data_IF_662493081656
#
_entry.id   IF_662493081656
#
_cell.length_a   1.000
_cell.length_b   1.000
_cell.length_c   1.000
_cell.angle_alpha   90.00
_cell.angle_beta   90.00
_cell.angle_gamma   90.00
#
_symmetry.space_group_name_H-M   'P 1'
#
loop_
_entity.id
_entity.type
_entity.pdbx_description
1 polymer ?
#
# COMPACT_ATOMS: atom_id res chain seq x y z
N UNK A 1 11.44 -9.01 55.92
CA UNK A 1 11.08 -10.04 54.81
C UNK A 1 12.11 -9.39 53.79
N UNK A 2 12.83 -10.43 53.03
CA UNK A 2 13.62 -10.24 52.20
C UNK A 2 12.52 -10.34 50.72
N UNK A 3 12.89 -9.08 50.10
CA UNK A 3 12.37 -9.00 48.69
C UNK A 3 13.24 -9.19 47.76
N UNK A 4 13.62 -10.99 47.22
CA UNK A 4 14.42 -10.80 46.18
C UNK A 4 13.56 -10.60 44.41
N UNK A 5 14.32 -10.23 43.69
CA UNK A 5 13.92 -9.51 42.55
C UNK A 5 14.55 -10.65 41.59
N UNK A 6 14.18 -11.91 40.92
CA UNK A 6 14.75 -12.06 39.92
C UNK A 6 14.64 -11.77 38.57
N UNK A 7 15.55 -10.90 37.87
CA UNK A 7 15.53 -9.91 36.47
C UNK A 7 16.13 -11.00 35.46
N UNK A 8 15.31 -12.25 34.87
CA UNK A 8 15.31 -13.01 33.91
C UNK A 8 15.35 -11.70 32.52
N UNK A 9 16.36 -11.40 31.93
CA UNK A 9 16.71 -11.32 30.44
C UNK A 9 16.46 -12.55 29.89
N UNK A 10 15.57 -12.68 28.74
CA UNK A 10 15.62 -12.93 27.67
C UNK A 10 14.74 -11.85 26.79
N UNK A 11 15.77 -11.32 26.18
CA UNK A 11 15.12 -10.46 25.01
C UNK A 11 14.48 -11.13 23.64
N UNK A 12 13.46 -12.15 24.16
CA UNK A 12 12.71 -12.61 22.52
C UNK A 12 12.47 -11.51 21.62
N UNK A 13 12.77 -11.66 20.86
CA UNK A 13 11.82 -10.28 20.16
C UNK A 13 10.41 -11.83 19.94
N UNK A 14 9.52 -10.65 20.44
CA UNK A 14 8.14 -11.45 19.92
C UNK A 14 8.14 -10.96 18.45
N UNK A 15 8.19 -11.57 17.90
CA UNK A 15 7.16 -10.93 16.54
C UNK A 15 5.71 -11.17 16.37
N UNK A 16 5.39 -9.86 17.39
CA UNK A 16 3.74 -9.84 17.45
C UNK A 16 2.87 -9.74 16.40
N UNK A 17 1.91 -10.23 15.90
CA UNK A 17 1.09 -9.94 15.00
C UNK A 17 0.37 -8.93 15.42
N UNK A 18 0.42 -7.62 14.80
CA UNK A 18 -0.38 -6.17 15.08
C UNK A 18 -1.81 -6.77 14.45
N UNK A 19 -2.69 -7.13 15.83
CA UNK A 19 -4.03 -7.21 14.86
C UNK A 19 -4.80 -6.02 15.70
N UNK A 20 -5.83 -5.27 15.05
CA UNK A 20 -6.21 -3.94 15.07
C UNK A 20 -8.25 -4.48 15.27
N UNK A 21 -8.79 -4.06 16.40
CA UNK A 21 -10.32 -4.70 16.82
C UNK A 21 -10.62 -3.07 16.89
N UNK A 22 -11.64 -3.00 15.87
CA UNK A 22 -12.89 -1.64 16.33
C UNK A 22 -14.19 -2.11 16.34
N UNK A 23 -15.05 -1.03 17.09
CA UNK A 23 -14.36 -0.44 18.12
C UNK A 23 -13.44 -1.27 19.28
N UNK A 24 -12.91 -0.29 19.93
CA UNK A 24 -12.17 -0.21 20.93
C UNK A 24 -13.04 -1.30 22.29
N UNK A 25 -14.09 -0.49 22.78
CA UNK A 25 -15.15 -0.29 23.61
C UNK A 25 -16.61 0.01 22.87
N UNK A 26 -17.55 -0.53 23.56
CA UNK A 26 -19.19 -0.89 23.60
C UNK A 26 -20.14 -0.28 24.63
N UNK A 27 -21.12 0.17 24.21
CA UNK A 27 -22.02 0.50 25.42
C UNK A 27 -23.51 0.55 24.45
N UNK A 28 -24.16 -0.57 24.75
CA UNK A 28 -25.26 -1.17 23.74
C UNK A 28 -26.28 -1.34 24.45
N UNK A 29 -27.50 -1.09 24.15
CA UNK A 29 -29.12 -1.84 24.63
C UNK A 29 -28.79 -2.88 24.35
N UNK A 30 -30.13 -3.89 25.35
CA UNK A 30 -30.59 -5.57 24.95
C UNK A 30 -31.16 -5.31 23.93
N UNK A 31 -30.91 -6.40 23.07
CA UNK A 31 -31.31 -6.23 21.31
C UNK A 31 -30.77 -6.32 20.46
N UNK A 32 -29.72 -4.60 20.40
CA UNK A 32 -28.84 -4.01 19.59
C UNK A 32 -28.31 -5.13 18.77
N UNK A 33 -28.08 -5.10 17.54
CA UNK A 33 -27.05 -6.09 17.17
C UNK A 33 -25.82 -4.52 16.42
N UNK A 34 -24.89 -5.52 17.03
CA UNK A 34 -22.96 -4.86 17.03
C UNK A 34 -22.18 -5.41 16.02
N UNK A 35 -21.40 -5.08 15.36
CA UNK A 35 -20.45 -5.05 14.77
C UNK A 35 -19.10 -4.72 15.24
N UNK A 36 -18.39 -5.91 15.42
CA UNK A 36 -16.95 -5.64 15.99
C UNK A 36 -16.00 -5.98 14.66
N UNK A 37 -15.25 -5.14 13.92
CA UNK A 37 -14.35 -5.08 12.82
C UNK A 37 -13.15 -5.55 13.87
N UNK A 38 -12.43 -7.21 13.01
CA UNK A 38 -10.94 -7.03 13.08
C UNK A 38 -9.96 -7.19 11.80
N UNK A 39 -8.78 -6.66 12.19
CA UNK A 39 -8.02 -6.79 10.72
C UNK A 39 -6.62 -6.99 11.22
N UNK A 40 -5.46 -7.22 10.26
CA UNK A 40 -4.32 -7.63 10.60
C UNK A 40 -3.29 -7.22 9.00
N UNK A 41 -2.18 -6.98 9.03
CA UNK A 41 -1.47 -6.96 7.73
C UNK A 41 -0.71 -7.84 7.04
N UNK A 42 -0.66 -9.28 7.62
CA UNK A 42 -0.08 -10.25 7.52
C UNK A 42 -1.07 -11.00 6.32
N UNK A 43 -0.24 -11.24 5.04
CA UNK A 43 -0.42 -12.11 3.56
C UNK A 43 -0.72 -13.51 3.95
N UNK A 44 0.17 -14.29 4.61
CA UNK A 44 0.17 -15.63 5.03
C UNK A 44 -0.42 -15.89 6.27
N UNK A 45 -1.38 -15.10 7.07
CA UNK A 45 -2.55 -15.78 8.43
C UNK A 45 -4.05 -16.03 7.60
N UNK A 46 -4.49 -17.15 7.05
CA UNK A 46 -5.13 -17.69 6.46
C UNK A 46 -6.28 -17.88 7.96
N UNK A 47 -6.74 -17.49 9.25
CA UNK A 47 -7.12 -18.09 9.98
C UNK A 47 -7.15 -16.85 10.66
N UNK A 48 -8.48 -16.35 11.29
CA UNK A 48 -8.79 -15.53 12.41
C UNK A 48 -9.48 -16.21 13.20
N UNK A 49 -9.27 -15.86 14.60
CA UNK A 49 -10.31 -16.77 15.78
C UNK A 49 -10.88 -15.83 16.30
N UNK A 50 -12.28 -15.37 16.83
CA UNK A 50 -13.14 -14.70 17.37
C UNK A 50 -13.07 -15.29 18.97
N UNK A 51 -12.74 -14.83 20.00
CA UNK A 51 -13.24 -15.34 21.25
C UNK A 51 -13.49 -14.22 22.39
N UNK A 52 -14.59 -14.45 23.17
CA UNK A 52 -15.09 -13.73 24.34
C UNK A 52 -14.32 -14.30 25.47
N UNK A 53 -14.48 -13.50 26.50
CA UNK A 53 -14.32 -13.35 27.51
C UNK A 53 -15.18 -12.43 28.52
N UNK A 54 -16.36 -13.65 29.10
CA UNK A 54 -17.48 -12.72 30.75
C UNK A 54 -16.56 -12.22 31.63
N UNK A 55 -17.55 -11.18 32.37
CA UNK A 55 -16.87 -11.03 33.08
C UNK A 55 -17.20 -11.86 34.02
N UNK A 56 -15.88 -11.65 34.93
CA UNK A 56 -15.77 -13.30 36.52
C UNK A 56 -15.34 -14.34 35.59
N UNK A 57 -14.75 -14.26 34.22
CA UNK A 57 -14.50 -16.02 33.35
C UNK A 57 -12.86 -15.67 33.26
N UNK A 58 -11.94 -16.55 34.19
CA UNK A 58 -10.52 -16.95 33.87
C UNK A 58 -10.04 -17.45 32.25
N UNK A 59 -10.78 -17.90 31.77
CA UNK A 59 -10.85 -18.43 30.32
C UNK A 59 -11.27 -17.76 29.40
N UNK A 60 -10.77 -17.88 27.87
CA UNK A 60 -11.65 -16.88 26.78
C UNK A 60 -12.00 -18.28 26.01
N UNK A 61 -13.54 -18.18 25.90
CA UNK A 61 -14.18 -19.27 24.79
C UNK A 61 -14.25 -19.27 23.73
N UNK A 62 -14.16 -19.74 22.58
CA UNK A 62 -14.18 -20.01 21.09
C UNK A 62 -15.64 -19.33 21.01
N UNK A 63 -15.48 -18.61 20.13
CA UNK A 63 -17.19 -18.26 19.57
C UNK A 63 -16.68 -18.79 17.88
N UNK A 64 -15.75 -19.04 17.60
CA UNK A 64 -16.10 -19.37 15.82
C UNK A 64 -14.52 -18.77 15.55
N UNK A 65 -14.15 -18.80 14.01
CA UNK A 65 -12.97 -19.06 13.11
C UNK A 65 -13.82 -18.52 12.06
N UNK A 66 -12.79 -17.71 11.26
CA UNK A 66 -12.74 -17.80 9.65
C UNK A 66 -11.62 -18.49 9.50
N UNK A 67 -11.68 -19.33 8.64
CA UNK A 67 -10.33 -19.76 7.43
C UNK A 67 -10.38 -19.69 5.90
N UNK A 68 -9.74 -18.63 5.84
CA UNK A 68 -9.70 -18.10 4.43
C UNK A 68 -11.18 -17.55 4.39
N UNK A 69 -12.24 -18.16 3.24
CA UNK A 69 -13.53 -17.36 2.89
C UNK A 69 -14.81 -18.72 4.04
N UNK A 70 -14.25 -19.32 4.74
CA UNK A 70 -14.98 -20.24 5.34
C UNK A 70 -15.45 -20.09 6.63
N UNK A 71 -16.51 -19.98 7.44
CA UNK A 71 -16.65 -19.41 8.70
C UNK A 71 -17.30 -20.46 9.36
N UNK A 72 -16.93 -21.29 10.38
CA UNK A 72 -17.32 -22.07 11.31
C UNK A 72 -18.01 -21.10 12.49
N UNK A 73 -18.66 -21.58 13.15
CA UNK A 73 -19.05 -21.14 14.72
C UNK A 73 -19.52 -22.32 15.18
N UNK A 74 -19.03 -21.79 16.53
CA UNK A 74 -19.18 -23.21 17.35
C UNK A 74 -20.93 -23.09 18.09
N UNK A 75 -21.39 -24.41 18.21
CA UNK A 75 -22.89 -24.37 18.14
C UNK A 75 -23.24 -23.70 19.18
N UNK A 76 -22.81 -23.25 20.70
CA UNK A 76 -23.22 -22.78 21.30
C UNK A 76 -23.70 -21.04 20.88
N UNK A 77 -22.87 -20.52 20.20
CA UNK A 77 -22.86 -19.09 19.81
C UNK A 77 -23.75 -18.94 18.42
N UNK A 78 -23.95 -20.15 17.55
CA UNK A 78 -24.60 -19.81 15.95
C UNK A 78 -26.20 -18.86 16.03
N UNK A 79 -26.86 -19.22 16.87
CA UNK A 79 -27.55 -18.46 17.20
C UNK A 79 -27.16 -16.72 17.31
N UNK A 80 -26.49 -16.16 18.03
CA UNK A 80 -26.58 -15.14 18.71
C UNK A 80 -25.00 -14.06 17.89
N UNK A 81 -24.47 -14.79 17.28
CA UNK A 81 -22.79 -14.77 16.63
C UNK A 81 -22.91 -14.84 15.21
N UNK A 82 -22.20 -14.08 14.09
CA UNK A 82 -22.05 -14.35 13.04
C UNK A 82 -20.88 -13.76 12.22
N UNK A 83 -19.64 -14.51 11.66
CA UNK A 83 -18.49 -13.96 11.45
C UNK A 83 -18.85 -13.83 9.92
N UNK A 84 -17.97 -12.66 9.48
CA UNK A 84 -17.77 -12.75 7.93
C UNK A 84 -16.26 -11.84 7.50
N UNK A 85 -15.78 -11.76 7.00
CA UNK A 85 -14.96 -11.76 6.51
C UNK A 85 -13.76 -12.38 5.11
N UNK A 86 -13.27 -11.86 4.75
CA UNK A 86 -11.94 -12.67 3.30
C UNK A 86 -10.49 -12.99 3.99
N UNK A 87 -10.14 -13.63 4.62
CA UNK A 87 -8.65 -14.16 4.33
C UNK A 87 -7.60 -14.84 3.57
N UNK A 88 -8.42 -14.92 2.77
CA UNK A 88 -8.12 -15.24 1.00
C UNK A 88 -7.18 -14.62 0.35
N UNK A 89 -6.02 -15.22 0.04
CA UNK A 89 -5.06 -14.52 -1.41
C UNK A 89 -6.07 -13.10 -1.74
N UNK A 90 -5.93 -12.07 -0.89
CA UNK A 90 -6.01 -10.67 -2.00
C UNK A 90 -4.41 -11.10 -2.82
N UNK A 91 -4.70 -11.98 -4.25
CA UNK A 91 -3.45 -11.57 -4.85
C UNK A 91 -3.32 -9.59 -4.96
N UNK A 92 -3.07 -9.56 -4.05
CA UNK A 92 -3.10 -7.74 -3.49
C UNK A 92 -2.28 -7.18 -4.36
N UNK A 93 -2.69 -7.10 -5.72
CA UNK A 93 -1.57 -5.85 -6.17
C UNK A 93 -1.95 -4.80 -5.73
N UNK A 94 -0.25 -4.56 -4.61
CA UNK A 94 -0.23 -3.36 -4.02
C UNK A 94 -0.49 -2.11 -4.77
N UNK A 95 -1.48 -1.78 -4.88
CA UNK A 95 -2.21 -0.70 -6.39
C UNK A 95 -1.35 0.76 -5.45
N UNK A 96 -0.51 1.48 -5.94
CA UNK A 96 -0.14 2.71 -5.37
C UNK A 96 -0.78 3.60 -6.48
N UNK A 97 -1.81 4.53 -5.83
CA UNK A 97 -2.33 5.53 -6.28
C UNK A 97 -1.64 6.90 -5.91
N UNK A 98 -1.30 7.80 -6.80
CA UNK A 98 -1.67 9.23 -6.29
C UNK A 98 -2.13 10.38 -7.12
N UNK A 99 -2.62 11.45 -6.97
CA UNK A 99 -3.04 11.58 -5.34
C UNK A 99 -4.24 10.45 -4.97
N UNK A 100 -4.10 10.78 -3.14
CA UNK A 100 -4.98 9.79 -2.56
C UNK A 100 -6.23 10.40 -2.61
N UNK A 101 -6.18 12.42 -2.55
CA UNK A 101 -7.27 12.99 -1.95
C UNK A 101 -6.80 14.18 -3.59
N UNK A 102 -7.89 14.23 -3.87
CA UNK A 102 -8.23 14.93 -4.98
C UNK A 102 -9.52 16.26 -4.60
N UNK A 103 -9.10 17.92 -4.66
CA UNK A 103 -9.76 18.87 -4.36
C UNK A 103 -9.53 19.58 -5.89
N UNK A 104 -10.48 19.65 -6.63
CA UNK A 104 -10.30 20.21 -7.68
C UNK A 104 -11.54 21.10 -7.86
N UNK A 105 -11.64 21.78 -8.86
CA UNK A 105 -12.74 22.90 -9.27
C UNK A 105 -13.38 22.51 -10.72
N UNK A 106 -14.72 22.80 -10.95
CA UNK A 106 -15.25 21.82 -12.40
C UNK A 106 -14.34 22.79 -13.29
N UNK A 107 -13.81 21.60 -14.73
CA UNK A 107 -12.83 22.33 -15.23
C UNK A 107 -11.72 21.95 -15.03
N UNK A 108 -11.03 21.55 -13.81
CA UNK A 108 -9.71 21.46 -13.87
C UNK A 108 -9.31 19.96 -14.79
N UNK A 109 -7.94 20.12 -15.38
CA UNK A 109 -8.10 18.65 -15.58
C UNK A 109 -6.77 18.36 -14.41
N UNK A 110 -7.08 16.43 -14.27
CA UNK A 110 -6.61 16.02 -12.95
C UNK A 110 -6.07 14.81 -13.35
N UNK A 111 -4.62 14.24 -13.13
CA UNK A 111 -3.74 13.00 -13.23
C UNK A 111 -4.07 12.11 -12.17
N UNK A 112 -4.59 11.60 -12.21
CA UNK A 112 -4.86 9.61 -11.44
C UNK A 112 -3.20 9.13 -11.84
N UNK A 113 -2.34 8.87 -11.36
CA UNK A 113 -1.18 7.71 -11.35
C UNK A 113 -1.61 6.77 -10.51
N UNK A 114 -1.60 5.19 -11.08
CA UNK A 114 -1.37 4.17 -10.50
C UNK A 114 -0.75 3.22 -11.38
N UNK A 115 0.36 2.39 -10.40
CA UNK A 115 1.08 1.52 -10.80
C UNK A 115 0.77 -0.10 -9.60
N UNK A 116 2.03 -1.12 -10.00
CA UNK A 116 1.69 -2.08 -9.95
C UNK A 116 3.37 -2.94 -9.94
N UNK A 117 3.98 -3.73 -8.94
CA UNK A 117 4.51 -4.66 -9.08
C UNK A 117 4.61 -6.02 -9.34
N UNK A 118 3.79 -6.27 -9.83
CA UNK A 118 3.24 -7.72 -10.16
C UNK A 118 3.67 -8.59 -12.16
N UNK A 119 4.35 -8.95 -11.38
CA UNK A 119 4.84 -9.45 -13.30
C UNK A 119 3.51 -10.81 -13.64
N UNK A 120 3.31 -10.45 -15.05
CA UNK A 120 2.28 -11.20 -15.41
C UNK A 120 0.75 -10.67 -15.28
N UNK A 121 0.54 -9.42 -14.54
CA UNK A 121 -0.54 -8.73 -14.95
C UNK A 121 -0.11 -7.82 -15.92
N UNK A 122 -1.08 -7.90 -17.16
CA UNK A 122 -1.26 -6.71 -18.05
C UNK A 122 -2.45 -6.46 -18.08
N UNK A 123 -3.54 -5.92 -16.91
CA UNK A 123 -4.58 -5.19 -17.29
C UNK A 123 -4.43 -4.68 -15.88
N UNK A 124 -4.92 -3.32 -16.34
CA UNK A 124 -5.35 -1.85 -14.70
C UNK A 124 -6.78 -2.25 -15.34
N UNK A 125 -7.49 -2.05 -14.50
CA UNK A 125 -8.69 -0.98 -14.19
C UNK A 125 -8.70 -0.25 -13.83
N UNK A 126 -9.74 0.69 -14.33
CA UNK A 126 -10.26 2.05 -13.82
C UNK A 126 -12.20 1.72 -13.64
N UNK A 127 -12.07 2.41 -12.00
CA UNK A 127 -13.56 2.71 -11.51
C UNK A 127 -13.50 3.67 -10.45
N UNK A 128 -14.98 4.51 -11.41
CA UNK A 128 -15.48 5.49 -10.31
C UNK A 128 -16.34 4.89 -9.37
N UNK A 129 -16.66 5.87 -8.18
CA UNK A 129 -17.61 5.50 -7.28
C UNK A 129 -18.14 7.01 -6.55
N UNK A 130 -19.06 7.27 -7.68
CA UNK A 130 -19.39 8.48 -7.12
C UNK A 130 -20.36 8.83 -5.42
N UNK A 131 -20.21 9.57 -4.87
CA UNK A 131 -21.06 9.85 -3.24
C UNK A 131 -22.62 9.15 -3.22
N UNK A 132 -22.69 8.53 -2.70
CA UNK A 132 -23.99 7.96 -2.42
C UNK A 132 -23.83 6.70 -3.32
N UNK A 133 -23.23 6.22 -3.92
CA UNK A 133 -23.61 4.90 -4.61
C UNK A 133 -22.90 4.30 -4.45
N UNK A 134 -23.56 2.43 -4.25
CA UNK A 134 -22.57 1.43 -3.93
C UNK A 134 -22.35 0.25 -4.42
N UNK A 135 -22.13 0.89 -5.64
CA UNK A 135 -21.42 0.01 -7.05
C UNK A 135 -20.50 1.06 -7.14
N UNK A 136 -18.80 0.38 -7.93
CA UNK A 136 -18.59 1.01 -8.61
C UNK A 136 -18.97 0.67 -10.03
N UNK A 137 -18.48 1.88 -10.98
CA UNK A 137 -18.96 1.55 -12.36
C UNK A 137 -17.59 1.90 -13.40
N UNK A 138 -17.32 1.07 -14.15
CA UNK A 138 -15.84 1.12 -14.78
C UNK A 138 -15.76 2.01 -15.34
N UNK A 139 -14.72 3.03 -15.31
CA UNK A 139 -14.29 4.00 -16.81
C UNK A 139 -13.73 3.41 -17.67
N UNK A 140 -12.80 2.16 -17.32
CA UNK A 140 -12.18 1.46 -18.92
C UNK A 140 -11.26 0.98 -17.51
N UNK A 141 -10.22 0.33 -18.97
CA UNK A 141 -9.23 -0.61 -18.58
C UNK A 141 -7.60 -0.16 -19.67
N UNK A 142 -6.51 -0.70 -19.02
CA UNK A 142 -5.53 -0.41 -19.86
C UNK A 142 -5.35 -2.03 -20.02
N UNK A 143 -4.38 -2.76 -21.02
CA UNK A 143 -4.02 -4.10 -21.41
C UNK A 143 -2.97 -3.69 -22.08
N UNK A 144 -2.12 -3.91 -21.67
CA UNK A 144 -0.39 -3.73 -21.58
C UNK A 144 0.04 -2.66 -22.37
N UNK A 145 -0.63 -2.09 -23.56
CA UNK A 145 -0.31 -0.71 -23.76
C UNK A 145 -1.74 0.17 -24.32
N UNK A 146 -2.72 -0.72 -24.44
CA UNK A 146 -3.61 -0.26 -25.35
C UNK A 146 -4.91 0.12 -23.95
N UNK A 147 -5.30 1.23 -24.13
CA UNK A 147 -6.11 1.37 -23.59
C UNK A 147 -7.95 1.57 -23.97
N UNK A 148 -8.66 0.52 -23.40
CA UNK A 148 -10.11 0.96 -23.68
C UNK A 148 -11.11 1.51 -22.47
N UNK A 149 -11.65 2.33 -23.29
CA UNK A 149 -12.51 3.49 -22.05
C UNK A 149 -14.15 2.99 -23.11
N UNK A 150 -14.75 3.00 -21.64
CA UNK A 150 -16.69 2.98 -21.60
C UNK A 150 -17.27 3.79 -22.44
N UNK A 151 -18.00 3.86 -23.40
CA UNK A 151 -18.23 4.99 -24.01
C UNK A 151 -19.37 6.25 -23.55
N UNK A 152 -19.57 5.45 -22.37
CA UNK A 152 -19.84 7.05 -20.94
C UNK A 152 -18.94 7.47 -20.61
N UNK A 153 -17.90 7.49 -20.89
CA UNK A 153 -16.78 8.35 -19.84
C UNK A 153 -15.47 8.60 -21.29
N UNK A 154 -15.51 8.21 -22.30
CA UNK A 154 -14.71 8.95 -23.47
C UNK A 154 -14.42 10.22 -23.29
N UNK A 155 -15.55 11.50 -23.14
CA UNK A 155 -15.15 12.30 -23.10
C UNK A 155 -14.66 12.96 -22.24
N UNK A 156 -14.48 12.47 -20.94
CA UNK A 156 -14.56 12.89 -19.55
C UNK A 156 -13.26 12.54 -19.14
N UNK A 157 -12.49 10.93 -19.39
CA UNK A 157 -11.81 10.48 -19.58
C UNK A 157 -10.33 10.07 -20.11
N UNK A 158 -9.34 10.38 -20.08
CA UNK A 158 -8.44 9.78 -20.85
C UNK A 158 -7.34 8.23 -19.79
N UNK A 159 -7.16 7.19 -20.46
CA UNK A 159 -6.49 6.14 -19.60
C UNK A 159 -5.02 6.24 -20.77
N UNK A 160 -3.84 6.27 -20.16
CA UNK A 160 -2.59 6.06 -20.90
C UNK A 160 -2.04 5.13 -19.45
N UNK A 161 -0.86 4.67 -20.01
CA UNK A 161 0.38 3.61 -19.70
C UNK A 161 1.07 2.68 -20.44
N UNK A 162 1.92 1.71 -19.71
CA UNK A 162 2.45 0.47 -20.04
C UNK A 162 2.55 -0.24 -18.89
N UNK A 163 1.91 -1.12 -19.29
CA UNK A 163 2.32 -2.84 -18.31
C UNK A 163 3.19 -3.25 -19.08
N UNK A 164 3.76 -3.28 -19.84
CA UNK A 164 4.43 -4.51 -20.79
C UNK A 164 5.75 -4.25 -20.54
N UNK A 165 6.58 -4.02 -19.19
CA UNK A 165 7.51 -4.27 -18.58
C UNK A 165 8.30 -5.10 -19.18
N UNK A 166 8.98 -5.92 -19.88
CA UNK A 166 9.68 -6.89 -19.57
C UNK A 166 11.42 -7.07 -19.05
N UNK A 167 11.53 -8.21 -18.57
CA UNK A 167 13.47 -8.12 -18.45
C UNK A 167 13.97 -7.49 -19.22
N UNK A 168 15.18 -6.34 -18.66
CA UNK A 168 15.51 -5.69 -20.14
C UNK A 168 15.03 -4.19 -20.86
N UNK A 169 13.46 -3.95 -20.46
CA UNK A 169 13.07 -2.65 -20.37
C UNK A 169 13.45 -1.70 -19.12
N UNK A 170 13.68 -0.61 -20.13
CA UNK A 170 13.91 0.74 -19.00
C UNK A 170 12.63 1.05 -18.50
N UNK A 171 12.21 1.70 -17.23
CA UNK A 171 11.59 2.21 -16.84
C UNK A 171 11.67 3.31 -16.08
N UNK A 172 10.86 4.81 -15.93
CA UNK A 172 11.13 6.25 -15.71
C UNK A 172 10.08 6.29 -14.70
N UNK A 173 10.50 6.84 -13.30
CA UNK A 173 9.87 7.63 -12.49
C UNK A 173 10.19 8.59 -12.05
N UNK A 174 9.01 9.37 -11.87
CA UNK A 174 9.05 10.88 -12.12
C UNK A 174 8.80 11.48 -10.64
N UNK A 175 9.49 12.05 -10.10
CA UNK A 175 8.98 12.98 -8.59
C UNK A 175 9.26 14.74 -9.25
N UNK A 176 7.94 14.95 -8.43
CA UNK A 176 8.08 16.36 -8.97
C UNK A 176 6.91 16.99 -7.46
N UNK A 177 7.77 18.42 -6.95
CA UNK A 177 7.27 19.10 -5.78
C UNK A 177 7.58 20.46 -6.26
N UNK A 178 6.39 21.41 -5.11
CA UNK A 178 6.25 22.32 -5.63
C UNK A 178 7.37 23.58 -4.72
N UNK A 179 7.92 22.95 -3.76
CA UNK A 179 8.81 23.90 -2.92
C UNK A 179 10.24 24.20 -3.88
N UNK A 180 10.31 25.61 -3.84
CA UNK A 180 11.57 26.13 -4.72
C UNK A 180 12.56 26.60 -4.50
N UNK A 181 12.69 26.41 -2.93
CA UNK A 181 14.01 26.38 -1.90
C UNK A 181 14.35 25.24 -1.85
N UNK A 182 14.18 23.41 -2.39
CA UNK A 182 14.20 22.56 -1.88
C UNK A 182 15.51 22.38 -3.01
N UNK A 183 16.50 21.97 -3.01
CA UNK A 183 17.84 22.12 -3.64
C UNK A 183 18.28 20.30 -3.86
N UNK A 184 17.54 19.47 -2.87
CA UNK A 184 18.00 18.08 -2.91
C UNK A 184 16.63 17.25 -2.58
N UNK A 185 16.88 16.39 -4.36
CA UNK A 185 15.68 15.70 -4.27
C UNK A 185 17.24 14.17 -4.14
N UNK A 186 16.33 13.09 -3.13
CA UNK A 186 17.10 11.58 -3.16
C UNK A 186 16.06 10.68 -3.57
N UNK A 187 16.78 9.53 -3.90
CA UNK A 187 15.66 8.19 -4.19
C UNK A 187 15.87 6.74 -3.57
N UNK A 188 15.37 6.48 -3.39
CA UNK A 188 15.21 5.27 -2.30
C UNK A 188 14.73 3.99 -2.89
N UNK A 189 14.96 2.98 -2.57
CA UNK A 189 14.38 1.59 -3.17
C UNK A 189 14.70 0.89 -1.55
N UNK A 190 13.32 0.08 -1.44
CA UNK A 190 13.03 -0.45 -0.02
C UNK A 190 11.99 -2.04 -0.99
N UNK A 191 13.62 -3.12 -0.43
CA UNK A 191 13.49 -4.59 -1.63
C UNK A 191 12.20 -5.31 -0.18
N UNK A 192 11.37 -5.97 -0.84
CA UNK A 192 10.44 -6.72 -0.30
C UNK A 192 10.73 -7.80 0.59
N UNK A 193 12.51 -8.22 0.64
CA UNK A 193 13.14 -9.09 1.68
C UNK A 193 14.22 -8.13 2.86
N UNK A 194 14.05 -7.08 2.38
CA UNK A 194 15.16 -6.34 3.04
C UNK A 194 14.10 -4.93 3.22
N UNK A 195 13.60 -4.97 4.59
CA UNK A 195 12.91 -3.69 5.15
C UNK A 195 13.52 -2.28 4.94
N UNK A 196 14.87 -2.27 5.21
CA UNK A 196 15.55 -1.13 5.12
C UNK A 196 15.97 -0.30 3.88
N UNK A 197 15.74 1.12 3.95
CA UNK A 197 15.87 2.00 2.65
C UNK A 197 17.46 2.16 2.83
N UNK A 198 17.43 1.79 1.23
CA UNK A 198 18.64 1.79 0.63
C UNK A 198 18.63 2.74 -0.37
N UNK A 199 19.59 4.00 0.11
CA UNK A 199 19.56 4.98 -0.95
C UNK A 199 20.41 4.75 -2.37
N UNK A 200 20.02 5.12 -3.29
CA UNK A 200 20.39 4.47 -4.58
C UNK A 200 21.02 6.16 -5.25
N UNK A 201 20.69 7.40 -5.01
CA UNK A 201 21.60 8.27 -5.17
C UNK A 201 20.58 10.00 -5.14
N UNK A 202 20.88 10.78 -5.55
CA UNK A 202 20.13 11.99 -5.28
C UNK A 202 20.99 13.40 -6.35
N UNK A 203 19.95 13.84 -6.36
CA UNK A 203 20.17 14.98 -7.23
C UNK A 203 20.31 16.37 -6.18
N UNK A 204 21.26 17.38 -6.47
CA UNK A 204 21.43 18.61 -5.42
C UNK A 204 21.80 19.55 -6.87
N UNK A 205 20.87 20.45 -6.81
CA UNK A 205 21.02 21.88 -7.86
C UNK A 205 20.90 20.22 -9.45
N UNK A 206 21.97 20.91 -9.96
CA UNK A 206 21.99 20.14 -11.29
C UNK A 206 22.75 19.01 -11.15
N UNK A 207 23.32 18.30 -9.88
CA UNK A 207 24.73 17.51 -9.78
C UNK A 207 23.78 16.32 -9.45
N UNK A 208 24.39 15.51 -10.30
CA UNK A 208 23.52 13.54 -9.82
C UNK A 208 25.17 13.29 -8.76
N UNK A 209 24.59 12.53 -7.78
CA UNK A 209 25.44 11.72 -6.60
C UNK A 209 24.36 10.01 -6.77
N UNK A 210 25.34 9.41 -6.88
CA UNK A 210 24.80 7.92 -6.96
C UNK A 210 25.50 7.28 -5.96
N UNK A 211 25.16 6.28 -5.28
CA UNK A 211 25.95 5.35 -4.18
C UNK A 211 26.57 4.23 -5.10
N UNK A 212 27.69 3.59 -4.27
CA UNK A 212 28.90 3.47 -5.59
C UNK A 212 28.58 1.84 -6.20
N UNK A 213 27.23 1.53 -5.90
CA UNK A 213 26.76 -0.22 -6.66
C UNK A 213 25.94 0.42 -7.30
N UNK A 214 25.29 1.59 -6.90
CA UNK A 214 23.65 1.62 -8.23
C UNK A 214 24.06 2.31 -9.69
N UNK A 215 25.13 3.04 -9.74
CA UNK A 215 24.92 3.32 -11.23
C UNK A 215 25.17 2.94 -12.55
N UNK A 216 24.95 1.22 -12.13
CA UNK A 216 24.89 0.02 -13.35
C UNK A 216 23.71 0.26 -14.07
N UNK A 217 22.44 0.04 -13.25
CA UNK A 217 20.86 -0.12 -13.19
C UNK A 217 20.14 0.89 -12.94
N UNK A 218 20.56 2.16 -12.51
CA UNK A 218 19.63 3.48 -11.90
C UNK A 218 20.55 4.49 -12.71
N UNK A 219 19.62 5.11 -13.50
CA UNK A 219 20.01 7.08 -14.30
C UNK A 219 19.30 7.69 -13.63
N UNK A 220 19.86 8.51 -12.73
CA UNK A 220 18.82 10.00 -12.64
C UNK A 220 19.61 10.95 -13.04
N UNK A 221 18.25 12.01 -13.67
CA UNK A 221 18.47 13.52 -14.35
C UNK A 221 17.39 13.91 -13.51
N UNK A 222 17.51 15.63 -13.62
CA UNK A 222 16.73 16.40 -12.85
C UNK A 222 17.94 17.54 -12.81
N UNK A 223 16.97 18.47 -12.74
CA UNK A 223 17.46 20.54 -12.84
C UNK A 223 16.59 20.85 -11.63
N UNK A 224 17.18 20.98 -10.48
CA UNK A 224 16.77 21.47 -9.23
C UNK A 224 17.08 23.04 -9.22
N UNK A 225 17.99 23.10 -10.33
CA UNK A 225 18.43 24.86 -10.49
C UNK A 225 17.51 25.53 -10.40
N UNK A 226 16.95 27.05 -10.23
CA UNK A 226 16.02 28.23 -10.57
C UNK A 226 14.68 28.33 -9.46
N UNK A 227 14.03 28.79 -9.52
CA UNK A 227 12.99 29.08 -8.77
C UNK A 227 11.61 28.68 -9.07
N UNK A 228 11.56 27.57 -9.83
CA UNK A 228 10.03 27.02 -10.40
C UNK A 228 10.23 25.99 -9.69
N UNK A 229 8.85 24.80 -10.01
CA UNK A 229 8.94 23.69 -9.55
C UNK A 229 9.49 22.57 -10.00
N UNK A 230 9.99 21.58 -8.86
CA UNK A 230 11.20 20.88 -8.92
C UNK A 230 10.78 19.14 -9.71
N UNK A 231 11.62 18.85 -10.48
CA UNK A 231 12.10 17.83 -10.60
C UNK A 231 13.11 16.81 -11.02
N UNK A 232 12.71 15.93 -10.62
CA UNK A 232 13.69 14.22 -10.62
C UNK A 232 13.06 13.60 -11.67
N UNK A 233 13.96 12.18 -11.97
CA UNK A 233 13.83 11.04 -13.02
C UNK A 233 14.76 10.01 -12.57
N UNK A 234 13.79 9.30 -12.19
CA UNK A 234 15.22 8.10 -12.04
C UNK A 234 14.89 7.05 -13.07
N UNK A 235 15.51 6.70 -13.55
CA UNK A 235 15.45 5.38 -14.77
C UNK A 235 16.01 4.51 -14.38
N UNK A 236 15.22 3.50 -14.16
CA UNK A 236 15.60 1.94 -13.74
C UNK A 236 15.82 1.13 -15.12
N UNK A 237 17.18 0.92 -15.62
CA UNK A 237 17.96 0.28 -16.89
C UNK A 237 17.85 -1.10 -17.00
N UNK A 238 17.40 -2.08 -17.53
CA UNK A 238 17.60 -3.28 -17.76
C UNK A 238 17.13 -4.27 -16.16
N UNK A 239 15.72 -4.12 -16.23
CA UNK A 239 15.31 -5.15 -15.22
C UNK A 239 15.41 -6.24 -15.07
N UNK A 240 16.02 -6.36 -13.68
CA UNK A 240 16.22 -7.85 -13.31
C UNK A 240 14.62 -7.91 -12.03
N UNK A 241 14.24 -8.85 -12.34
CA UNK A 241 13.03 -9.08 -10.84
C UNK A 241 13.39 -9.34 -9.73
N UNK A 242 14.91 -10.06 -9.98
CA UNK A 242 15.08 -10.26 -8.39
C UNK A 242 15.59 -8.94 -7.78
N UNK A 243 15.80 -8.26 -8.40
CA UNK A 243 16.60 -6.58 -7.75
C UNK A 243 15.87 -5.75 -8.26
N UNK A 244 15.05 -5.42 -9.05
CA UNK A 244 14.31 -4.42 -8.75
C UNK A 244 12.55 -4.23 -8.36
N UNK A 245 12.39 -5.38 -8.26
CA UNK A 245 11.32 -5.82 -7.26
C UNK A 245 10.70 -4.85 -5.86
N UNK A 246 10.70 -4.07 -6.20
CA UNK A 246 10.95 -3.07 -4.95
C UNK A 246 10.18 -1.93 -4.53
N UNK A 247 9.91 -1.41 -3.61
CA UNK A 247 8.70 0.23 -3.38
C UNK A 247 10.17 1.16 -3.66
N UNK A 248 9.97 1.79 -4.40
CA UNK A 248 10.43 3.52 -4.27
C UNK A 248 10.28 4.35 -4.21
N UNK A 249 11.18 4.93 -3.68
CA UNK A 249 10.45 6.77 -2.85
C UNK A 249 11.50 7.59 -3.03
N UNK A 250 11.18 8.58 -2.88
CA UNK A 250 11.44 10.00 -3.40
C UNK A 250 11.48 10.95 -2.26
N UNK A 251 12.47 11.47 -2.00
CA UNK A 251 12.44 12.44 -0.85
C UNK A 251 13.07 13.88 -1.25
N UNK A 252 12.81 15.00 -0.61
CA UNK A 252 13.18 16.75 -1.08
C UNK A 252 13.62 17.00 -0.16
N UNK A 253 14.62 18.08 0.05
CA UNK A 253 15.07 18.81 0.96
C UNK A 253 15.99 20.20 0.67
N UNK A 254 15.90 20.50 1.55
CA UNK A 254 16.92 22.38 1.70
C UNK A 254 18.28 21.86 1.18
N UNK A 255 19.11 22.81 0.41
CA UNK A 255 20.91 22.64 0.29
C UNK A 255 21.32 23.19 1.24
N UNK A 256 21.95 22.91 2.41
CA UNK A 256 22.53 23.78 2.93
C UNK A 256 24.37 23.76 2.40
#
# INVERSE_FOLDING_TARGET
MTTVFLLSWLIGVCLGLDVRQSPSDLVTNPGDNVQISCSHDRKDYRVMLWYQRSPGDTARKLIGYLYYQEVRIEKPYEEQFSIAGDLGVCLGLDVRHSPCELVTNPGDNVQISCSHDRTGYWQMLWYQRSPGDTAMKLIGYLYFKDATMEASYDKEFEITGDLGGKAGDSVQLVCTHGQTDYRVMLWYQQSPTDQALKLIGYVQHSQIYYEELSREHFNITGDLSGNKAKNGSLFIVDLTESEHSAVYYCAARYAH
#
